data_IF_783126640254
#
_entry.id   IF_783126640254
#
_cell.length_a   1.000
_cell.length_b   1.000
_cell.length_c   1.000
_cell.angle_alpha   90.00
_cell.angle_beta   90.00
_cell.angle_gamma   90.00
#
_symmetry.space_group_name_H-M   'P 1'
#
loop_
_entity.id
_entity.type
_entity.pdbx_description
1 polymer ?
#
# COMPACT_ATOMS: atom_id res chain seq x y z
N UNK A 1 19.28 -85.59 54.84
CA UNK A 1 19.19 -84.29 55.68
C UNK A 1 20.51 -83.68 54.95
N UNK A 2 20.27 -82.70 53.85
CA UNK A 2 21.35 -82.38 53.58
C UNK A 2 20.37 -80.94 52.75
N UNK A 3 20.90 -80.51 53.12
CA UNK A 3 20.55 -78.51 52.97
C UNK A 3 21.11 -78.01 51.34
N UNK A 4 20.50 -77.44 50.10
CA UNK A 4 20.39 -77.07 49.44
C UNK A 4 20.07 -75.93 49.42
N UNK A 5 21.27 -74.69 49.35
CA UNK A 5 20.98 -73.29 49.43
C UNK A 5 20.77 -73.03 47.83
N UNK A 6 19.62 -71.71 48.03
CA UNK A 6 19.74 -71.26 45.89
C UNK A 6 20.44 -69.97 45.94
N UNK A 7 21.16 -70.36 44.60
CA UNK A 7 22.11 -68.94 44.40
C UNK A 7 21.24 -67.67 43.86
N UNK A 8 21.61 -66.87 44.30
CA UNK A 8 20.76 -65.52 43.79
C UNK A 8 21.57 -65.52 42.54
N UNK A 9 20.68 -65.20 41.71
CA UNK A 9 21.40 -64.87 40.05
C UNK A 9 20.92 -63.05 40.14
N UNK A 10 21.89 -62.16 39.92
CA UNK A 10 22.03 -60.78 39.98
C UNK A 10 21.47 -60.14 38.49
N UNK A 11 20.53 -60.23 37.93
CA UNK A 11 20.65 -59.49 36.64
C UNK A 11 20.64 -58.17 36.93
N UNK A 12 22.05 -57.35 36.12
CA UNK A 12 22.40 -56.03 36.20
C UNK A 12 21.46 -55.88 34.66
N UNK A 13 20.16 -54.67 35.18
CA UNK A 13 19.64 -54.46 33.71
C UNK A 13 21.19 -52.65 33.44
N UNK A 14 21.64 -53.06 32.16
CA UNK A 14 22.14 -52.09 31.64
C UNK A 14 21.18 -51.04 30.72
N UNK A 15 20.81 -49.98 31.63
CA UNK A 15 19.82 -48.68 30.58
C UNK A 15 20.93 -48.14 29.65
N UNK A 16 20.38 -48.08 28.66
CA UNK A 16 21.22 -47.02 27.27
C UNK A 16 20.63 -46.79 27.61
N UNK A 17 20.97 -45.16 28.14
CA UNK A 17 20.38 -43.48 27.66
C UNK A 17 20.70 -43.34 26.59
N UNK A 18 20.11 -43.28 25.43
CA UNK A 18 19.95 -42.82 23.98
C UNK A 18 19.34 -41.19 24.52
N UNK A 19 20.47 -40.21 24.03
CA UNK A 19 20.36 -38.98 23.94
C UNK A 19 20.27 -38.48 22.46
N UNK A 20 18.95 -38.38 22.39
CA UNK A 20 18.66 -37.45 21.14
C UNK A 20 18.85 -36.09 20.67
N UNK A 21 20.10 -36.11 19.95
CA UNK A 21 20.63 -34.93 19.98
C UNK A 21 19.60 -34.42 18.87
N UNK A 22 18.84 -33.11 19.02
CA UNK A 22 18.18 -31.92 18.18
C UNK A 22 19.09 -31.71 17.73
N UNK A 23 19.17 -31.46 16.03
CA UNK A 23 19.38 -31.12 15.35
C UNK A 23 19.05 -29.60 14.97
N UNK A 24 19.72 -28.78 15.67
CA UNK A 24 18.66 -27.40 15.59
C UNK A 24 19.22 -26.76 13.82
N UNK A 25 18.62 -26.92 13.50
CA UNK A 25 18.39 -26.48 11.96
C UNK A 25 18.76 -24.78 11.81
N UNK A 26 19.73 -24.36 11.47
CA UNK A 26 19.95 -22.78 11.47
C UNK A 26 18.65 -22.20 10.47
N UNK A 27 17.99 -21.63 11.09
CA UNK A 27 16.56 -21.52 10.11
C UNK A 27 17.64 -19.89 9.07
N UNK A 28 17.72 -20.65 8.10
CA UNK A 28 18.46 -19.70 6.84
C UNK A 28 18.14 -18.23 7.05
N UNK A 29 18.55 -17.18 7.69
CA UNK A 29 18.15 -15.69 8.27
C UNK A 29 17.29 -15.60 6.62
N UNK A 30 16.86 -15.45 5.69
CA UNK A 30 15.75 -15.06 4.57
C UNK A 30 16.39 -13.60 4.14
N UNK A 31 16.85 -13.49 3.22
CA UNK A 31 18.19 -12.51 2.32
C UNK A 31 16.77 -11.05 2.31
N UNK A 32 16.13 -10.13 2.73
CA UNK A 32 15.35 -9.03 2.29
C UNK A 32 15.55 -8.21 1.54
N UNK A 33 15.42 -7.84 -0.03
CA UNK A 33 15.67 -6.99 -1.09
C UNK A 33 15.01 -6.03 -1.01
N UNK A 34 15.67 -5.05 -1.42
CA UNK A 34 15.36 -3.74 -2.13
C UNK A 34 15.09 -3.63 -3.65
N UNK A 35 13.55 -3.74 -3.96
CA UNK A 35 13.01 -3.65 -5.56
C UNK A 35 13.00 -1.96 -5.98
N UNK A 36 13.18 -1.95 -6.79
CA UNK A 36 13.45 -0.49 -7.58
C UNK A 36 12.93 -0.86 -8.80
N UNK A 37 11.81 0.94 -9.32
CA UNK A 37 11.27 0.28 -10.44
C UNK A 37 11.40 1.88 -10.85
N UNK A 38 10.98 2.70 -11.77
CA UNK A 38 10.77 4.23 -12.58
C UNK A 38 9.32 4.03 -13.21
N UNK A 39 8.74 5.06 -13.15
CA UNK A 39 7.69 5.19 -14.03
C UNK A 39 8.09 6.62 -15.07
N UNK A 40 7.79 6.33 -16.53
CA UNK A 40 7.88 7.05 -17.06
C UNK A 40 6.26 7.45 -17.88
N UNK A 41 5.98 8.45 -18.33
CA UNK A 41 4.73 8.80 -18.93
C UNK A 41 5.21 9.43 -20.46
N UNK A 42 4.36 8.71 -21.53
CA UNK A 42 4.44 9.32 -22.78
C UNK A 42 3.46 10.67 -22.99
N UNK A 43 4.56 11.41 -22.84
CA UNK A 43 3.73 12.70 -22.95
C UNK A 43 3.77 13.42 -23.99
N UNK A 44 3.21 13.67 -25.19
CA UNK A 44 3.11 14.52 -25.86
C UNK A 44 4.26 15.75 -25.98
N UNK A 45 5.22 15.49 -26.90
CA UNK A 45 6.49 16.65 -27.09
C UNK A 45 6.00 17.86 -27.47
N UNK A 46 5.66 19.05 -26.68
CA UNK A 46 5.64 19.92 -27.23
C UNK A 46 7.01 20.86 -27.54
N UNK A 47 6.99 21.44 -28.69
CA UNK A 47 8.75 21.50 -29.18
C UNK A 47 8.67 22.87 -28.01
N UNK A 48 9.91 22.39 -27.30
CA UNK A 48 10.24 24.03 -26.28
C UNK A 48 9.83 23.85 -24.89
N UNK A 49 8.96 22.72 -24.34
CA UNK A 49 8.72 23.05 -22.86
C UNK A 49 9.80 21.63 -22.36
N UNK A 50 10.04 22.65 -21.37
CA UNK A 50 10.86 22.14 -19.90
C UNK A 50 9.94 22.12 -19.26
N UNK A 51 10.03 20.55 -19.04
CA UNK A 51 9.57 19.75 -17.84
C UNK A 51 10.02 20.08 -16.69
N UNK A 52 8.94 20.49 -15.36
CA UNK A 52 9.30 20.51 -14.50
C UNK A 52 9.01 19.06 -13.55
N UNK A 53 9.83 18.51 -12.65
CA UNK A 53 9.61 16.88 -11.68
C UNK A 53 8.34 16.96 -11.58
N UNK A 54 7.77 18.21 -11.49
CA UNK A 54 6.07 17.89 -10.59
C UNK A 54 5.51 17.82 -11.55
N UNK A 55 5.15 17.77 -12.90
CA UNK A 55 4.24 17.04 -14.14
C UNK A 55 4.01 15.74 -14.45
N UNK A 56 4.46 15.29 -13.29
CA UNK A 56 4.67 13.85 -13.55
C UNK A 56 3.08 13.30 -12.28
N UNK A 57 2.25 12.66 -12.96
CA UNK A 57 0.46 12.15 -12.44
C UNK A 57 1.32 11.43 -10.95
N UNK A 58 1.11 11.59 -9.82
CA UNK A 58 1.02 10.56 -8.65
C UNK A 58 0.57 9.29 -9.41
N UNK A 59 1.47 8.54 -9.27
CA UNK A 59 1.48 6.83 -8.86
C UNK A 59 2.04 6.10 -7.61
N UNK A 60 1.53 4.99 -7.61
CA UNK A 60 1.91 3.92 -6.32
C UNK A 60 2.27 2.66 -7.34
N UNK A 61 3.02 1.51 -6.57
CA UNK A 61 3.27 0.50 -7.07
C UNK A 61 3.12 -0.68 -6.21
N UNK A 62 3.02 -1.72 -5.87
CA UNK A 62 2.76 -2.63 -5.20
C UNK A 62 3.00 -4.15 -5.33
N UNK A 63 3.64 -5.45 -4.63
CA UNK A 63 4.01 -6.56 -5.07
C UNK A 63 2.63 -7.27 -4.50
N UNK A 64 2.06 -8.25 -4.84
CA UNK A 64 0.88 -9.07 -4.30
C UNK A 64 1.57 -10.57 -4.44
N UNK A 65 2.21 -11.71 -3.40
CA UNK A 65 2.51 -12.48 -3.29
C UNK A 65 1.26 -13.55 -4.25
N UNK A 66 1.89 -14.29 -5.06
CA UNK A 66 1.38 -15.15 -5.48
C UNK A 66 1.17 -16.48 -5.26
N UNK A 67 2.14 -17.14 -4.15
CA UNK A 67 1.77 -17.90 -3.35
C UNK A 67 1.99 -17.86 -2.09
N UNK A 68 0.67 -18.41 -1.31
CA UNK A 68 0.49 -18.44 0.28
C UNK A 68 1.66 -18.69 0.93
N UNK A 69 2.49 -19.49 0.60
CA UNK A 69 3.18 -20.48 1.36
C UNK A 69 4.11 -19.38 1.75
N UNK A 70 4.76 -18.06 1.44
CA UNK A 70 5.50 -16.88 2.08
C UNK A 70 5.11 -15.70 1.92
N UNK A 71 3.36 -15.41 2.77
CA UNK A 71 2.76 -15.18 2.82
C UNK A 71 3.24 -13.98 4.01
N UNK A 72 3.85 -12.71 3.57
CA UNK A 72 4.80 -11.98 4.56
C UNK A 72 3.20 -11.77 5.96
N UNK A 73 3.89 -11.61 6.86
CA UNK A 73 3.38 -11.13 8.00
C UNK A 73 2.38 -9.43 7.35
N UNK A 74 1.38 -10.00 7.75
CA UNK A 74 0.65 -8.44 7.28
C UNK A 74 1.27 -7.37 8.01
N UNK A 75 1.12 -5.96 7.09
CA UNK A 75 1.83 -5.02 7.87
C UNK A 75 0.55 -4.56 9.29
N UNK A 76 0.60 -4.27 10.35
CA UNK A 76 -0.48 -4.46 11.57
C UNK A 76 -1.03 -3.43 11.06
N UNK A 77 -2.44 -3.14 11.24
CA UNK A 77 -3.16 -2.28 10.92
C UNK A 77 -2.93 -1.20 12.19
N UNK A 78 -2.75 0.29 11.32
CA UNK A 78 -2.22 1.30 12.31
C UNK A 78 -3.43 2.79 12.26
N UNK A 79 -3.08 3.82 13.22
CA UNK A 79 -3.98 4.86 12.13
C UNK A 79 -2.96 6.12 11.29
N UNK A 80 -3.35 6.57 10.27
CA UNK A 80 -2.99 7.42 9.70
C UNK A 80 -3.45 8.43 9.48
N UNK A 81 -2.95 9.66 9.26
CA UNK A 81 -3.73 10.75 8.78
C UNK A 81 -3.26 11.33 7.18
N UNK A 82 -4.93 11.69 6.73
CA UNK A 82 -5.01 12.52 5.80
C UNK A 82 -5.14 14.22 6.00
N UNK A 83 -4.13 15.08 6.08
CA UNK A 83 -4.34 16.10 6.82
C UNK A 83 -4.75 17.59 5.68
N UNK A 84 -5.99 17.99 6.20
CA UNK A 84 -6.33 19.34 5.35
C UNK A 84 -5.78 20.27 5.60
N UNK A 85 -5.81 21.00 4.97
CA UNK A 85 -4.43 22.36 5.13
C UNK A 85 -4.43 22.93 3.74
N UNK A 86 -4.71 24.50 4.31
CA UNK A 86 -4.93 25.04 2.89
C UNK A 86 -5.75 24.98 1.27
N UNK A 87 -6.45 24.31 1.90
CA UNK A 87 -7.81 23.54 0.45
C UNK A 87 -7.43 22.46 0.16
N UNK A 88 -6.16 21.71 0.48
CA UNK A 88 -5.43 20.46 0.18
C UNK A 88 -5.70 19.09 1.34
N UNK A 89 -5.63 18.03 0.55
CA UNK A 89 -5.37 16.69 1.55
C UNK A 89 -3.21 16.30 1.50
N UNK A 90 -2.84 16.25 2.56
CA UNK A 90 -1.55 16.17 2.57
C UNK A 90 -1.57 14.38 3.66
N UNK A 91 -0.41 14.00 2.88
CA UNK A 91 0.16 13.39 1.71
C UNK A 91 -1.54 13.66 0.69
N UNK A 92 -1.01 13.54 -0.61
CA UNK A 92 -2.06 13.45 -1.90
C UNK A 92 -2.42 11.51 -1.91
N UNK A 93 -1.40 10.92 -1.91
CA UNK A 93 -1.52 9.67 -2.22
C UNK A 93 -0.94 8.93 -0.64
N UNK A 94 -1.91 8.18 -0.15
CA UNK A 94 -1.62 7.62 1.29
C UNK A 94 -2.04 5.68 0.87
N UNK A 95 -0.92 5.49 1.26
CA UNK A 95 -0.85 3.63 1.18
C UNK A 95 -1.27 3.22 2.85
N UNK A 96 -2.08 2.34 2.92
CA UNK A 96 -2.35 2.00 4.17
C UNK A 96 -2.57 0.43 4.25
N UNK A 97 -2.19 -0.45 5.24
CA UNK A 97 -2.65 -1.64 5.63
C UNK A 97 -4.01 -1.89 6.02
N UNK A 98 -4.78 -2.73 5.00
CA UNK A 98 -5.82 -3.37 5.44
C UNK A 98 -6.94 -3.16 6.87
N UNK A 99 -7.60 -2.99 7.34
CA UNK A 99 -7.89 -2.40 8.74
C UNK A 99 -7.29 -1.03 9.56
N UNK A 100 -6.55 -0.60 8.79
CA UNK A 100 -6.02 1.07 9.49
C UNK A 100 -7.16 2.05 9.40
N UNK A 101 -7.30 2.61 10.68
CA UNK A 101 -7.69 3.65 10.16
C UNK A 101 -7.62 5.51 9.59
N UNK A 102 -7.75 6.05 9.09
CA UNK A 102 -7.80 7.03 8.19
C UNK A 102 -8.08 8.03 9.25
N UNK A 103 -7.09 9.35 9.63
CA UNK A 103 -8.47 10.48 10.32
C UNK A 103 -7.51 11.76 9.28
N UNK A 104 -8.79 12.31 9.69
CA UNK A 104 -8.85 13.43 8.71
C UNK A 104 -8.68 14.96 9.39
N UNK A 105 -7.93 14.83 9.95
CA UNK A 105 -7.82 16.26 10.82
C UNK A 105 -8.26 17.35 9.62
N UNK A 106 -8.80 18.76 10.39
CA UNK A 106 -9.03 20.17 9.80
C UNK A 106 -8.46 21.11 10.15
N UNK A 107 -7.01 21.75 9.62
CA UNK A 107 -6.00 22.64 10.17
C UNK A 107 -6.74 24.00 9.26
N UNK A 108 -7.56 24.28 8.55
CA UNK A 108 -7.77 25.14 8.34
C UNK A 108 -9.06 25.94 9.03
N UNK A 109 -9.06 26.69 9.03
CA UNK A 109 -9.99 27.86 9.79
C UNK A 109 -11.16 27.97 9.72
N UNK A 110 -11.65 27.04 8.68
CA UNK A 110 -13.41 27.07 7.90
C UNK A 110 -13.61 25.42 7.99
N UNK A 111 -14.76 25.41 7.34
CA UNK A 111 -15.33 23.94 7.72
C UNK A 111 -14.88 23.48 6.22
N UNK A 112 -14.69 21.84 6.75
CA UNK A 112 -14.47 20.78 5.41
C UNK A 112 -15.48 19.82 5.54
N UNK A 113 -15.74 19.19 3.85
CA UNK A 113 -16.58 17.56 4.07
C UNK A 113 -15.66 16.46 3.34
N UNK A 114 -15.20 15.62 3.89
CA UNK A 114 -14.56 14.56 3.48
C UNK A 114 -15.78 13.27 3.19
N UNK A 115 -15.44 13.32 1.37
CA UNK A 115 -16.61 11.89 1.48
C UNK A 115 -15.57 11.00 0.31
N UNK A 116 -16.25 9.79 -0.04
CA UNK A 116 -15.84 8.91 -1.29
C UNK A 116 -16.48 7.99 -1.67
N UNK A 117 -17.15 8.33 -2.92
CA UNK A 117 -18.20 7.42 -3.59
C UNK A 117 -18.06 6.83 -4.49
N UNK A 118 -16.69 6.07 -5.07
CA UNK A 118 -16.71 5.52 -6.19
C UNK A 118 -15.38 3.86 -4.74
N UNK A 119 -15.25 3.02 -5.98
CA UNK A 119 -14.34 1.68 -5.36
C UNK A 119 -13.41 2.11 -3.88
N UNK A 120 -13.10 0.83 -3.65
CA UNK A 120 -12.76 0.95 -1.74
C UNK A 120 -14.14 1.20 -1.60
N UNK A 121 -13.41 2.41 -0.37
CA UNK A 121 -14.68 2.67 1.29
C UNK A 121 -14.93 3.85 1.00
N UNK A 122 -16.67 3.59 0.38
CA UNK A 122 -17.43 4.54 0.18
C UNK A 122 -17.61 4.99 2.32
N UNK A 123 -17.71 6.24 2.02
CA UNK A 123 -18.10 6.79 3.37
C UNK A 123 -18.57 8.84 2.92
N UNK A 124 -19.38 9.73 3.83
CA UNK A 124 -19.51 10.92 4.18
C UNK A 124 -18.85 11.47 5.08
N UNK A 125 -18.49 12.29 5.64
CA UNK A 125 -18.08 12.30 7.25
C UNK A 125 -18.97 13.67 7.87
N UNK A 126 -19.61 14.13 6.38
CA UNK A 126 -20.50 15.49 6.41
C UNK A 126 -19.17 16.86 7.14
N UNK A 127 -19.87 18.45 7.26
CA UNK A 127 -19.39 19.00 7.33
C UNK A 127 -18.93 19.14 8.93
N UNK A 128 -17.85 19.59 8.86
CA UNK A 128 -17.15 19.40 10.34
C UNK A 128 -16.17 20.87 10.20
N UNK A 129 -15.74 21.37 11.72
CA UNK A 129 -15.24 22.68 12.05
C UNK A 129 -13.72 22.50 11.83
N UNK A 130 -13.60 23.49 12.02
CA UNK A 130 -11.70 23.69 11.96
C UNK A 130 -11.28 23.19 13.64
N UNK A 131 -10.00 22.83 12.99
CA UNK A 131 -9.80 22.17 14.63
C UNK A 131 -9.92 20.48 14.88
N UNK A 132 -11.27 20.20 14.26
CA UNK A 132 -11.79 18.67 14.63
C UNK A 132 -11.20 17.74 13.62
N UNK A 133 -11.54 16.59 13.80
CA UNK A 133 -11.09 15.22 13.49
C UNK A 133 -11.72 14.66 13.43
N UNK A 134 -12.16 13.95 12.43
CA UNK A 134 -12.97 11.94 12.24
C UNK A 134 -11.94 11.11 11.44
N UNK A 135 -12.53 10.33 11.29
CA UNK A 135 -11.74 9.02 10.95
C UNK A 135 -12.91 8.03 10.38
N UNK A 136 -12.00 7.33 9.48
CA UNK A 136 -12.78 6.16 8.61
C UNK A 136 -11.83 4.91 8.76
N UNK A 137 -12.04 3.48 9.07
CA UNK A 137 -11.55 2.55 8.65
C UNK A 137 -11.35 1.73 7.78
N UNK A 138 -10.55 1.65 7.24
CA UNK A 138 -10.43 1.25 5.46
C UNK A 138 -9.98 -0.82 5.94
N UNK A 139 -11.80 -1.45 6.24
CA UNK A 139 -11.06 -2.93 5.90
C UNK A 139 -11.05 -3.72 5.13
N UNK A 140 -10.86 -2.97 3.71
CA UNK A 140 -11.31 -3.74 2.45
C UNK A 140 -9.98 -3.71 1.41
N UNK A 141 -9.40 -4.22 0.87
CA UNK A 141 -8.21 -4.02 -0.37
C UNK A 141 -9.13 -3.42 -1.29
N UNK A 142 -8.38 -2.11 -1.90
CA UNK A 142 -8.99 -1.76 -2.74
C UNK A 142 -8.36 0.34 -2.63
N UNK A 143 -9.15 0.94 -3.79
CA UNK A 143 -8.42 2.55 -3.98
C UNK A 143 -9.66 3.42 -3.86
N UNK A 144 -9.35 4.16 -2.83
CA UNK A 144 -10.63 5.19 -1.99
C UNK A 144 -9.95 6.62 -2.83
N UNK A 145 -10.95 7.14 -3.82
CA UNK A 145 -10.39 8.60 -4.17
C UNK A 145 -11.24 9.30 -3.05
N UNK A 146 -10.50 10.24 -2.38
CA UNK A 146 -11.17 10.95 -1.18
C UNK A 146 -11.48 12.57 -1.66
N UNK A 147 -12.26 12.91 -1.44
CA UNK A 147 -12.84 14.91 -2.02
C UNK A 147 -13.47 15.49 -1.11
N UNK A 148 -13.29 16.60 -1.58
CA UNK A 148 -13.84 17.45 -0.53
C UNK A 148 -15.21 17.84 -0.92
N UNK A 149 -16.50 17.91 -0.50
CA UNK A 149 -17.61 18.67 -1.06
C UNK A 149 -17.76 19.87 -1.10
N UNK A 150 -16.91 20.76 -1.03
CA UNK A 150 -17.13 22.49 -0.77
C UNK A 150 -16.03 23.44 -1.48
N UNK A 151 -15.37 22.34 -1.93
CA UNK A 151 -13.91 22.49 -2.58
C UNK A 151 -13.47 21.86 -3.83
N UNK A 152 -13.89 22.14 -4.90
CA UNK A 152 -13.76 21.26 -5.92
C UNK A 152 -11.94 20.41 -6.64
N UNK A 153 -11.59 21.36 -5.95
CA UNK A 153 -9.69 21.11 -6.18
C UNK A 153 -9.04 20.44 -5.16
N UNK A 154 -10.20 20.11 -3.96
CA UNK A 154 -9.79 19.07 -2.61
C UNK A 154 -9.94 17.76 -3.41
N UNK A 155 -8.60 16.80 -3.64
CA UNK A 155 -8.46 15.54 -3.84
C UNK A 155 -7.52 14.83 -3.37
N UNK A 156 -7.90 13.32 -2.74
CA UNK A 156 -6.38 12.49 -2.37
C UNK A 156 -7.11 10.98 -3.15
N UNK A 157 -6.06 10.07 -2.61
CA UNK A 157 -6.38 8.81 -3.15
C UNK A 157 -5.33 8.13 -1.84
N UNK A 158 -6.52 7.05 -0.99
CA UNK A 158 -6.69 5.99 0.16
C UNK A 158 -6.16 4.73 -0.98
N UNK A 159 -5.11 4.30 -1.04
CA UNK A 159 -4.84 2.45 -1.26
C UNK A 159 -4.79 2.12 -0.40
N UNK A 160 -5.65 1.09 -0.01
CA UNK A 160 -5.49 0.30 1.30
C UNK A 160 -5.35 -1.26 0.74
N UNK A 161 -3.90 -2.30 1.53
CA UNK A 161 -3.48 -3.20 0.79
C UNK A 161 -3.46 -4.14 1.87
N UNK A 162 -3.18 -5.84 1.42
CA UNK A 162 -3.21 -6.42 2.14
C UNK A 162 -1.48 -6.82 2.57
N UNK A 163 -0.44 -6.66 1.01
CA UNK A 163 0.59 -6.43 1.17
C UNK A 163 1.35 -5.43 1.76
N UNK A 164 2.07 -5.60 2.50
CA UNK A 164 3.48 -4.48 3.30
C UNK A 164 3.80 -4.06 1.88
N UNK A 165 4.29 -4.98 0.56
CA UNK A 165 5.37 -4.25 -0.41
C UNK A 165 4.74 -3.52 -1.51
N UNK A 166 4.93 -2.22 -1.27
CA UNK A 166 4.54 -1.02 -1.92
C UNK A 166 5.53 0.50 -1.57
N UNK A 167 4.85 1.11 -2.87
CA UNK A 167 5.75 2.22 -2.45
C UNK A 167 4.55 3.11 -3.55
N UNK A 168 4.89 4.62 -3.11
CA UNK A 168 4.63 5.61 -3.53
C UNK A 168 5.73 6.24 -4.76
N UNK A 169 5.40 6.48 -5.50
CA UNK A 169 6.50 7.51 -6.44
C UNK A 169 6.77 8.67 -5.45
N UNK A 170 7.91 8.74 -6.11
CA UNK A 170 8.59 10.37 -5.61
C UNK A 170 8.83 11.60 -6.93
N UNK A 171 9.12 12.35 -6.93
CA UNK A 171 8.46 13.28 -7.74
C UNK A 171 9.21 13.47 -9.02
N UNK A 172 10.64 11.96 -9.01
CA UNK A 172 11.32 11.99 -10.29
C UNK A 172 10.40 10.64 -10.83
N UNK A 173 9.87 9.83 -10.26
CA UNK A 173 9.07 8.78 -10.50
C UNK A 173 9.75 7.95 -10.35
N UNK A 174 10.92 7.41 -9.53
CA UNK A 174 11.35 6.18 -8.53
C UNK A 174 10.43 5.57 -7.90
N UNK A 175 10.72 4.53 -7.65
CA UNK A 175 10.28 3.70 -6.55
C UNK A 175 11.02 2.58 -6.29
N UNK A 176 11.27 2.51 -4.90
CA UNK A 176 11.65 1.22 -4.25
C UNK A 176 11.02 1.05 -2.62
N UNK A 177 10.85 -0.40 -3.40
CA UNK A 177 10.10 -1.13 -2.17
C UNK A 177 10.89 -1.92 -1.11
N UNK A 178 11.16 -1.77 0.09
CA UNK A 178 12.18 -1.79 0.84
C UNK A 178 11.41 -3.71 1.39
N UNK A 179 12.66 -4.09 1.89
CA UNK A 179 12.20 -5.93 2.59
C UNK A 179 11.68 -6.40 2.09
N UNK A 180 11.72 -6.86 0.22
CA UNK A 180 10.89 -7.70 -0.40
C UNK A 180 11.56 -8.93 -0.27
N UNK A 181 11.33 -10.08 0.32
CA UNK A 181 11.46 -11.68 0.55
C UNK A 181 11.74 -11.82 -1.53
N UNK A 182 12.91 -12.86 -1.98
CA UNK A 182 12.67 -13.07 -2.40
C UNK A 182 12.17 -14.41 -3.34
N UNK A 183 10.75 -13.88 -3.99
CA UNK A 183 9.77 -14.69 -4.57
C UNK A 183 9.20 -14.65 -5.72
N UNK A 184 8.24 -14.92 -6.24
CA UNK A 184 7.32 -14.63 -7.16
C UNK A 184 6.26 -13.45 -7.06
N UNK A 185 6.06 -12.53 -7.37
CA UNK A 185 4.91 -11.50 -7.31
C UNK A 185 4.11 -11.35 -8.71
N UNK A 186 2.91 -10.56 -8.11
CA UNK A 186 1.79 -9.79 -9.08
C UNK A 186 2.17 -8.30 -9.03
N UNK A 187 3.16 -7.45 -10.01
CA UNK A 187 3.31 -6.32 -9.87
C UNK A 187 1.54 -5.66 -10.26
N UNK A 188 1.72 -4.64 -9.18
CA UNK A 188 0.21 -4.09 -9.58
C UNK A 188 0.23 -2.18 -9.54
N UNK A 189 -0.07 -1.91 -10.06
CA UNK A 189 0.52 -0.37 -10.68
C UNK A 189 -0.71 0.89 -10.28
N UNK A 190 -0.90 1.73 -9.53
CA UNK A 190 -1.73 2.84 -9.61
C UNK A 190 -1.21 4.26 -10.16
N UNK A 191 -1.97 4.77 -10.99
CA UNK A 191 -1.61 6.14 -11.56
C UNK A 191 -2.87 7.25 -11.95
N UNK A 192 -2.60 8.37 -11.14
CA UNK A 192 -3.84 9.31 -11.28
C UNK A 192 -3.92 9.32 -12.78
N UNK A 193 -4.99 9.51 -12.87
CA UNK A 193 -5.72 9.73 -14.40
C UNK A 193 -5.31 8.63 -15.54
N UNK A 194 -4.73 7.21 -15.18
CA UNK A 194 -5.10 6.54 -15.81
C UNK A 194 -5.96 5.57 -15.99
N UNK A 195 -6.45 5.19 -17.51
CA UNK A 195 -7.58 4.49 -17.47
C UNK A 195 -7.59 2.69 -17.10
N UNK A 196 -8.18 2.79 -15.94
CA UNK A 196 -8.36 1.30 -15.92
C UNK A 196 -7.78 -0.13 -16.81
N UNK A 197 -8.04 0.09 -17.91
CA UNK A 197 -7.53 -0.71 -18.71
C UNK A 197 -5.86 -0.82 -19.28
N UNK A 198 -5.37 0.34 -19.02
CA UNK A 198 -4.11 0.55 -19.39
C UNK A 198 -3.00 0.03 -17.57
N UNK A 199 -4.13 0.79 -16.52
CA UNK A 199 -3.40 0.10 -15.28
C UNK A 199 -3.25 -1.22 -14.95
N UNK A 200 -4.15 -2.17 -16.05
CA UNK A 200 -4.62 -3.71 -15.58
C UNK A 200 -3.26 -4.14 -16.86
N UNK A 201 -3.52 -3.36 -18.06
CA UNK A 201 -1.83 -4.14 -19.06
C UNK A 201 -0.59 -4.05 -18.09
N UNK A 202 -0.77 -2.98 -17.07
CA UNK A 202 1.03 -2.55 -16.20
C UNK A 202 0.87 -4.31 -15.65
N UNK A 203 -0.06 -4.88 -15.08
CA UNK A 203 -0.02 -5.56 -14.00
C UNK A 203 0.73 -6.92 -14.57
N UNK A 204 1.97 -7.30 -14.10
CA UNK A 204 2.75 -8.16 -15.02
C UNK A 204 3.36 -9.60 -13.10
N UNK A 205 3.27 -10.23 -13.60
CA UNK A 205 4.44 -11.68 -12.91
C UNK A 205 5.42 -11.05 -12.66
N UNK A 206 6.45 -10.44 -12.24
CA UNK A 206 7.83 -10.62 -11.82
C UNK A 206 8.38 -11.16 -10.52
N UNK A 207 9.45 -12.48 -11.44
CA UNK A 207 10.29 -12.77 -10.16
C UNK A 207 11.75 -11.47 -9.03
N UNK A 208 11.33 -11.60 -7.68
CA UNK A 208 12.61 -11.03 -6.97
C UNK A 208 12.67 -12.18 -6.67
N UNK A 209 14.78 -11.85 -6.75
CA UNK A 209 15.73 -12.50 -6.41
C UNK A 209 16.96 -11.94 -6.73
N UNK A 210 18.53 -12.42 -5.86
CA UNK A 210 19.38 -11.61 -5.89
C UNK A 210 19.65 -11.34 -6.64
N UNK A 211 20.15 -9.96 -7.40
CA UNK A 211 20.82 -9.54 -9.16
C UNK A 211 19.00 -9.44 -9.55
N UNK A 212 17.76 -9.51 -9.35
CA UNK A 212 17.16 -9.23 -10.19
C UNK A 212 15.99 -8.13 -9.58
N UNK A 213 15.96 -7.36 -8.79
CA UNK A 213 15.39 -6.39 -8.03
C UNK A 213 15.70 -4.92 -8.63
N UNK A 214 15.59 -4.64 -10.10
CA UNK A 214 15.30 -3.87 -11.35
C UNK A 214 14.20 -4.29 -11.76
N UNK A 215 13.10 -3.10 -11.63
CA UNK A 215 11.82 -3.61 -12.60
C UNK A 215 11.59 -2.82 -13.94
N UNK A 216 12.80 -2.48 -13.88
CA UNK A 216 12.94 -1.73 -15.23
C UNK A 216 11.80 -0.28 -15.28
N UNK A 217 11.72 0.12 -16.35
CA UNK A 217 11.11 0.88 -16.26
C UNK A 217 9.66 0.48 -16.55
N UNK A 218 8.07 1.22 -15.82
CA UNK A 218 6.57 1.23 -15.92
C UNK A 218 6.39 2.41 -16.74
N UNK A 219 5.83 2.50 -18.12
CA UNK A 219 4.99 2.78 -18.84
C UNK A 219 3.80 3.50 -19.17
N UNK A 220 2.66 4.37 -19.27
CA UNK A 220 1.79 4.21 -19.56
C UNK A 220 1.60 4.34 -21.66
N UNK A 221 0.61 3.31 -21.99
CA UNK A 221 0.85 3.68 -23.34
C UNK A 221 0.17 4.59 -23.64
N UNK A 222 -0.49 5.56 -23.01
CA UNK A 222 -1.36 6.60 -23.13
C UNK A 222 -1.19 7.51 -22.26
N UNK A 223 -0.91 9.17 -22.24
CA UNK A 223 -0.90 9.94 -21.83
C UNK A 223 -2.38 10.01 -20.51
N UNK A 224 -2.21 9.53 -19.19
CA UNK A 224 -3.17 9.79 -18.11
C UNK A 224 -4.02 10.90 -18.41
N UNK A 225 -5.66 11.35 -18.37
CA UNK A 225 -6.14 12.31 -18.27
C UNK A 225 -6.06 13.35 -17.06
N UNK A 226 -5.98 14.74 -17.49
CA UNK A 226 -5.58 16.06 -16.88
C UNK A 226 -6.92 15.25 -15.82
N UNK A 227 -6.21 15.49 -14.02
CA UNK A 227 -7.63 16.01 -13.44
C UNK A 227 -8.60 16.66 -13.04
N UNK A 228 -9.34 16.19 -13.76
CA UNK A 228 -10.58 16.67 -13.92
C UNK A 228 -11.26 17.01 -12.62
N UNK A 229 -11.70 18.18 -12.23
CA UNK A 229 -12.53 18.56 -11.15
C UNK A 229 -14.07 17.21 -11.03
N UNK A 230 -13.44 17.18 -10.05
CA UNK A 230 -14.14 15.69 -9.39
C UNK A 230 -16.00 16.64 -9.17
N UNK A 231 -16.77 15.72 -9.53
CA UNK A 231 -18.35 16.14 -8.70
C UNK A 231 -18.00 16.21 -7.54
N UNK A 232 -19.41 17.04 -6.99
CA UNK A 232 -19.58 16.69 -5.56
C UNK A 232 -20.38 15.71 -5.39
N UNK A 233 -20.45 15.49 -4.10
CA UNK A 233 -21.19 14.37 -3.58
C UNK A 233 -22.81 13.68 -3.67
N UNK A 234 -23.45 14.55 -4.65
CA UNK A 234 -24.45 14.45 -5.11
C UNK A 234 -24.48 14.17 -6.68
N UNK A 235 -23.41 13.93 -7.30
CA UNK A 235 -22.76 14.13 -8.84
C UNK A 235 -23.08 14.79 -9.78
N UNK A 236 -22.94 16.42 -8.84
CA UNK A 236 -23.60 17.34 -9.78
C UNK A 236 -21.95 18.38 -9.79
N UNK A 237 -21.72 19.12 -10.71
CA UNK A 237 -20.61 20.32 -10.78
C UNK A 237 -20.59 21.12 -9.38
N UNK A 238 -19.53 21.56 -9.06
CA UNK A 238 -19.79 22.70 -8.44
C UNK A 238 -19.67 23.79 -8.91
N UNK A 239 -20.92 24.64 -8.13
CA UNK A 239 -21.25 26.28 -8.65
C UNK A 239 -20.50 26.77 -8.18
N UNK A 240 -19.82 27.54 -9.77
CA UNK A 240 -18.74 28.24 -10.01
C UNK A 240 -19.23 29.55 -9.87
N UNK A 241 -20.20 29.98 -9.67
CA UNK A 241 -20.91 31.78 -9.05
C UNK A 241 -21.13 31.78 -8.02
N UNK A 242 -20.84 31.14 -7.33
CA UNK A 242 -20.53 31.49 -5.75
C UNK A 242 -19.67 31.54 -5.30
N UNK A 243 -18.72 32.31 -4.77
CA UNK A 243 -18.08 32.85 -4.27
C UNK A 243 -17.58 31.59 -2.92
N UNK A 244 -16.84 30.94 -1.99
CA UNK A 244 -16.90 29.85 -1.33
C UNK A 244 -16.88 30.96 0.12
N UNK A 245 -18.08 31.04 0.74
CA UNK A 245 -18.29 32.02 1.54
C UNK A 245 -17.48 31.51 2.87
N UNK A 246 -16.39 30.35 2.68
CA UNK A 246 -15.73 29.89 3.77
C UNK A 246 -14.82 29.95 3.30
#
# INVERSE_FOLDING_TARGET
MRNCSPSSILCAAVATLTIAVAAVHPALAQELLDVTARFEVPLPRAKGETRNATDRPPAAIWLKPLESAHTPARDTPRTYTLLQKNKKFSPHVLVVPVGSVVQFPNADPFFHNVFSQFDGRRFDLGLYEAGSTRGVTFGKEGISYIFCNIHPEMSAVVIALFTPFNAVGDPLGAFRIQNVPPDDYLLQVWVQGADPADLKALARRVHISPGHTDLGVISLSRPPHPSSSHTNKYGKDYDTREPSIY
#
